data_IF_400010527708
#
_entry.id   IF_400010527708
#
_cell.length_a   1.000
_cell.length_b   1.000
_cell.length_c   1.000
_cell.angle_alpha   90.00
_cell.angle_beta   90.00
_cell.angle_gamma   90.00
#
_symmetry.space_group_name_H-M   'P 1'
#
loop_
_entity.id
_entity.type
_entity.pdbx_description
1 polymer ?
#
# COMPACT_ATOMS: atom_id res chain seq x y z
N UNK A 1 -18.18 -18.46 17.40
CA UNK A 1 -19.19 -18.75 18.63
C UNK A 1 -20.68 -18.60 18.91
N UNK A 2 -21.10 -19.13 19.64
CA UNK A 2 -23.20 -18.71 19.48
C UNK A 2 -23.41 -19.20 20.96
N UNK A 3 -23.29 -18.26 21.57
CA UNK A 3 -23.66 -18.72 23.20
C UNK A 3 -22.74 -19.27 23.65
N UNK A 4 -21.27 -19.19 23.92
CA UNK A 4 -20.00 -19.92 24.21
C UNK A 4 -19.88 -21.27 23.58
N UNK A 5 -20.69 -21.80 22.65
CA UNK A 5 -20.02 -22.71 22.07
C UNK A 5 -19.50 -22.74 20.59
N UNK A 6 -18.85 -23.45 20.21
CA UNK A 6 -18.06 -22.80 18.58
C UNK A 6 -18.82 -23.96 18.20
N UNK A 7 -18.89 -22.60 16.89
CA UNK A 7 -20.56 -23.46 15.92
C UNK A 7 -19.40 -22.87 14.60
N UNK A 8 -19.29 -23.96 13.83
CA UNK A 8 -18.63 -24.05 12.19
C UNK A 8 -19.63 -24.27 11.26
N UNK A 9 -20.75 -24.80 11.38
CA UNK A 9 -21.71 -25.09 10.55
C UNK A 9 -22.10 -23.35 9.75
N UNK A 10 -21.93 -22.80 8.50
CA UNK A 10 -22.50 -21.73 8.00
C UNK A 10 -23.88 -21.30 8.08
N UNK A 11 -25.05 -22.86 7.80
CA UNK A 11 -26.23 -22.67 8.05
C UNK A 11 -26.72 -23.10 9.35
N UNK A 12 -25.94 -22.47 10.67
CA UNK A 12 -26.28 -22.62 11.69
C UNK A 12 -27.79 -21.42 12.20
N UNK A 13 -28.86 -22.08 12.26
CA UNK A 13 -29.64 -20.75 12.74
C UNK A 13 -29.79 -19.92 13.72
N UNK A 14 -29.78 -18.79 13.71
CA UNK A 14 -29.62 -18.17 15.15
C UNK A 14 -30.77 -17.95 15.82
N UNK A 15 -30.94 -17.83 17.52
CA UNK A 15 -32.21 -17.20 17.89
C UNK A 15 -32.40 -15.83 18.31
N UNK A 16 -33.14 -15.12 18.43
CA UNK A 16 -33.09 -13.96 18.97
C UNK A 16 -32.72 -14.27 20.44
N UNK A 17 -31.95 -13.07 20.72
CA UNK A 17 -30.52 -12.97 21.75
C UNK A 17 -29.83 -13.62 22.05
N UNK A 18 -29.08 -14.54 20.93
CA UNK A 18 -27.65 -15.05 21.09
C UNK A 18 -26.85 -14.31 20.82
N UNK A 19 -25.63 -14.63 21.65
CA UNK A 19 -24.37 -13.75 21.61
C UNK A 19 -23.62 -14.50 20.47
N UNK A 20 -22.96 -13.88 19.67
CA UNK A 20 -22.05 -14.11 18.58
C UNK A 20 -20.61 -13.81 18.94
N UNK A 21 -19.14 -14.80 19.69
CA UNK A 21 -18.31 -14.23 19.68
C UNK A 21 -17.49 -14.90 18.70
N UNK A 22 -16.94 -13.93 17.45
CA UNK A 22 -16.06 -14.21 16.52
C UNK A 22 -14.75 -13.76 16.65
N UNK A 23 -13.91 -15.20 17.05
CA UNK A 23 -12.70 -15.38 17.11
C UNK A 23 -11.82 -15.75 15.72
N UNK A 24 -11.61 -14.18 14.73
CA UNK A 24 -10.80 -14.18 13.82
C UNK A 24 -9.42 -14.97 14.42
N UNK A 25 -8.34 -15.50 13.92
CA UNK A 25 -6.73 -16.09 13.88
C UNK A 25 -6.37 -15.01 13.42
N UNK A 26 -4.93 -14.46 14.22
CA UNK A 26 -4.48 -13.67 13.69
C UNK A 26 -3.39 -13.72 12.29
N UNK A 27 -3.89 -12.77 11.43
CA UNK A 27 -4.04 -13.09 10.56
C UNK A 27 -2.27 -12.84 9.62
N UNK A 28 -1.52 -14.09 9.34
CA UNK A 28 -0.45 -13.91 9.38
C UNK A 28 -0.28 -13.63 7.70
N UNK A 29 0.86 -12.51 7.88
CA UNK A 29 1.36 -11.64 6.40
C UNK A 29 2.07 -12.53 5.90
N UNK A 30 2.35 -12.77 4.74
CA UNK A 30 3.72 -13.37 4.24
C UNK A 30 4.76 -12.80 4.36
N UNK A 31 5.87 -12.95 3.79
CA UNK A 31 7.44 -12.17 3.38
C UNK A 31 7.26 -11.30 2.55
N UNK A 32 8.08 -9.93 2.63
CA UNK A 32 8.22 -9.24 1.68
C UNK A 32 9.54 -8.56 2.01
N UNK A 33 9.76 -7.93 0.24
CA UNK A 33 10.83 -6.86 0.54
C UNK A 33 10.82 -5.94 1.54
N UNK A 34 11.70 -5.11 2.47
CA UNK A 34 11.50 -4.18 3.35
C UNK A 34 12.14 -2.96 3.07
N UNK A 35 13.15 -3.30 2.05
CA UNK A 35 14.06 -2.05 1.70
C UNK A 35 13.67 -1.18 0.11
N UNK A 36 13.26 0.03 0.78
CA UNK A 36 13.24 0.81 -0.38
C UNK A 36 14.20 1.83 -0.46
N UNK A 37 14.79 1.41 -2.07
CA UNK A 37 15.79 2.48 -2.16
C UNK A 37 15.08 3.96 -2.95
N UNK A 38 15.25 4.84 -2.76
CA UNK A 38 15.09 6.51 -3.13
C UNK A 38 16.26 6.67 -3.96
N UNK A 39 15.44 6.80 -5.43
CA UNK A 39 16.28 7.03 -6.38
C UNK A 39 16.15 8.75 -6.64
N UNK A 40 15.19 9.44 -6.38
CA UNK A 40 15.37 10.81 -6.21
C UNK A 40 14.48 11.41 -5.31
N UNK A 41 14.48 12.56 -4.34
CA UNK A 41 13.58 13.23 -3.64
C UNK A 41 13.68 14.55 -3.79
N UNK A 42 12.67 15.43 -3.71
CA UNK A 42 12.43 16.89 -3.57
C UNK A 42 11.16 17.03 -2.58
N UNK A 43 10.76 18.12 -2.79
CA UNK A 43 9.16 18.71 -1.81
C UNK A 43 8.48 18.61 -2.15
N UNK A 44 8.54 17.99 -3.43
CA UNK A 44 6.78 17.58 -4.45
C UNK A 44 6.96 16.21 -4.03
N UNK A 45 7.71 15.22 -4.49
CA UNK A 45 7.89 14.09 -4.94
C UNK A 45 9.08 13.11 -4.31
N UNK A 46 8.73 11.88 -4.72
CA UNK A 46 9.80 10.73 -4.16
C UNK A 46 9.38 9.54 -5.31
N UNK A 47 10.88 9.10 -5.89
CA UNK A 47 11.19 8.31 -6.27
C UNK A 47 11.89 7.25 -6.09
N UNK A 48 11.15 5.52 -6.37
CA UNK A 48 11.43 4.42 -5.81
C UNK A 48 11.42 3.87 -6.32
N UNK A 49 13.17 3.37 -6.21
CA UNK A 49 12.95 1.53 -6.62
C UNK A 49 12.49 0.75 -5.95
N UNK A 50 11.56 0.10 -6.59
CA UNK A 50 10.35 -1.20 -5.85
C UNK A 50 11.28 -2.15 -6.82
N UNK A 51 11.33 -2.99 -5.58
CA UNK A 51 11.89 -4.27 -5.67
C UNK A 51 10.21 -5.31 -6.45
N UNK A 52 10.79 -6.51 -6.81
CA UNK A 52 9.94 -7.36 -7.30
C UNK A 52 9.44 -8.25 -5.97
N UNK A 53 7.86 -8.38 -5.53
CA UNK A 53 7.50 -9.14 -4.84
C UNK A 53 6.90 -8.48 -3.83
N UNK A 54 6.92 -6.71 -3.80
CA UNK A 54 6.02 -5.85 -2.70
C UNK A 54 5.25 -5.26 -3.42
N UNK A 55 4.26 -5.51 -2.81
CA UNK A 55 3.13 -4.42 -3.03
C UNK A 55 2.91 -2.98 -2.98
N UNK A 56 2.05 -2.54 -3.29
CA UNK A 56 2.20 -1.09 -3.30
C UNK A 56 1.49 -0.31 -2.62
N UNK A 57 -0.06 -0.99 -2.87
CA UNK A 57 -0.93 -0.58 -1.32
C UNK A 57 -1.54 -2.07 -0.47
N UNK A 58 -2.17 -1.53 0.39
CA UNK A 58 -2.76 -2.53 1.13
C UNK A 58 -3.42 -3.24 0.21
N UNK A 59 -4.03 -5.09 0.33
CA UNK A 59 -5.01 -5.66 -0.26
C UNK A 59 -4.46 -7.06 -0.20
N UNK A 60 -6.06 -7.88 0.11
CA UNK A 60 -5.52 -9.76 -0.49
C UNK A 60 -4.75 -9.52 0.65
N UNK A 61 -3.87 -10.52 0.55
CA UNK A 61 -2.78 -11.09 1.81
C UNK A 61 -1.39 -10.10 2.21
N UNK A 62 -1.69 -9.06 1.48
CA UNK A 62 -0.69 -7.79 2.07
C UNK A 62 -1.06 -6.61 2.62
N UNK A 63 -1.06 -6.36 3.77
CA UNK A 63 -1.76 -5.25 4.67
C UNK A 63 -0.91 -4.21 5.08
N UNK A 64 0.10 -4.71 5.82
CA UNK A 64 1.21 -4.24 6.86
C UNK A 64 3.13 -3.99 5.82
N UNK A 65 2.81 -4.91 4.86
CA UNK A 65 4.65 -4.91 4.46
C UNK A 65 3.95 -4.60 2.80
N UNK A 66 3.67 -3.26 2.75
CA UNK A 66 3.62 -2.50 1.32
C UNK A 66 4.17 -1.50 1.34
N UNK A 67 4.73 -0.60 0.23
CA UNK A 67 5.45 0.46 0.03
C UNK A 67 4.82 1.68 0.53
N UNK A 68 3.29 1.76 1.02
CA UNK A 68 2.45 3.04 1.72
C UNK A 68 3.30 2.93 2.92
N UNK A 69 2.98 1.68 3.31
CA UNK A 69 3.42 1.43 5.10
C UNK A 69 4.46 1.26 5.23
N UNK A 70 5.62 1.00 4.35
CA UNK A 70 6.85 1.60 4.81
C UNK A 70 7.76 3.19 4.86
N UNK A 71 6.69 3.82 3.58
CA UNK A 71 6.71 4.90 3.34
C UNK A 71 6.38 6.26 4.29
N UNK A 72 5.07 5.67 5.04
CA UNK A 72 4.80 6.39 5.92
C UNK A 72 5.49 5.50 7.74
N UNK A 73 6.05 4.83 7.63
CA UNK A 73 6.77 4.51 8.60
C UNK A 73 8.45 5.05 8.51
N UNK A 74 8.88 5.25 7.14
CA UNK A 74 9.95 6.48 7.00
C UNK A 74 9.50 7.53 7.44
N UNK A 75 8.74 8.45 7.35
CA UNK A 75 8.31 9.76 7.62
C UNK A 75 8.04 10.12 9.32
N UNK A 76 8.01 9.05 9.64
CA UNK A 76 7.23 8.90 11.32
C UNK A 76 8.76 8.06 11.78
N UNK A 77 9.62 8.15 11.23
CA UNK A 77 11.36 8.01 11.83
C UNK A 77 11.97 9.04 11.47
N UNK A 78 11.40 9.88 10.21
CA UNK A 78 12.17 11.51 10.00
C UNK A 78 11.47 12.62 10.88
N UNK A 79 10.60 12.55 10.69
CA UNK A 79 9.72 13.84 11.66
C UNK A 79 9.93 13.10 13.12
N UNK A 80 10.47 13.95 14.28
CA UNK A 80 10.69 13.76 15.58
C UNK A 80 9.17 14.32 15.84
N UNK A 81 8.45 15.34 15.27
CA UNK A 81 7.50 16.40 15.87
C UNK A 81 6.61 16.17 14.51
N UNK A 82 5.48 15.11 14.67
CA UNK A 82 4.52 14.20 14.05
C UNK A 82 3.48 15.88 14.03
N UNK A 83 3.62 17.18 13.35
CA UNK A 83 2.92 18.31 13.56
C UNK A 83 1.21 17.68 12.82
N UNK A 84 0.54 18.14 13.35
CA UNK A 84 -0.95 17.54 12.74
C UNK A 84 -0.80 18.11 11.46
N UNK A 85 -0.79 17.79 10.41
CA UNK A 85 -0.55 18.38 8.79
C UNK A 85 0.67 17.60 7.69
N UNK A 86 1.64 16.92 8.09
CA UNK A 86 2.64 16.42 7.45
C UNK A 86 1.80 15.30 6.79
N UNK A 87 1.40 15.51 5.19
CA UNK A 87 1.33 14.41 4.44
C UNK A 87 2.07 13.44 4.14
N UNK A 88 2.16 12.22 4.24
CA UNK A 88 2.82 11.23 4.32
C UNK A 88 3.08 10.77 2.92
N UNK A 89 4.36 10.63 2.16
CA UNK A 89 4.04 10.39 0.52
C UNK A 89 3.19 9.24 0.17
N UNK A 90 2.66 9.40 -1.27
CA UNK A 90 1.30 8.67 -1.65
C UNK A 90 1.63 8.30 -2.70
N UNK A 91 1.78 7.16 -3.43
CA UNK A 91 1.77 6.13 -4.59
C UNK A 91 0.56 6.99 -5.64
N UNK A 92 1.29 7.35 -6.91
CA UNK A 92 0.63 8.34 -7.97
C UNK A 92 0.13 7.38 -9.17
N UNK A 93 0.96 6.20 -9.23
CA UNK A 93 0.69 4.98 -9.97
C UNK A 93 0.82 3.94 -9.38
N UNK A 94 0.57 2.62 -9.74
CA UNK A 94 0.65 1.08 -9.38
C UNK A 94 1.71 0.36 -10.47
N UNK A 95 2.46 -0.21 -8.98
CA UNK A 95 3.12 -1.44 -10.14
C UNK A 95 2.62 -2.56 -9.73
N UNK A 96 2.53 -3.65 -10.52
CA UNK A 96 1.82 -5.29 -10.06
C UNK A 96 3.35 -5.65 -8.89
N UNK A 97 2.86 -6.47 -7.86
CA UNK A 97 3.45 -6.98 -7.19
C UNK A 97 4.91 -7.62 -7.57
N UNK A 98 4.64 -8.81 -8.70
CA UNK A 98 5.56 -9.00 -9.59
C UNK A 98 6.38 -8.20 -10.27
N UNK A 99 6.29 -7.00 -10.57
CA UNK A 99 6.62 -6.01 -11.15
C UNK A 99 8.17 -5.13 -10.80
N UNK A 100 8.95 -5.08 -10.72
CA UNK A 100 9.98 -3.96 -10.16
C UNK A 100 10.29 -2.87 -11.00
N UNK A 101 10.36 -1.43 -10.60
CA UNK A 101 10.88 -0.74 -11.03
C UNK A 101 10.85 0.19 -10.43
N UNK A 102 10.55 1.72 -10.96
CA UNK A 102 10.54 2.93 -10.63
C UNK A 102 8.91 3.52 -10.32
N UNK A 103 8.75 3.56 -9.01
CA UNK A 103 7.52 4.01 -7.95
C UNK A 103 7.71 5.39 -8.09
N UNK A 104 6.59 6.47 -8.64
CA UNK A 104 6.50 7.67 -7.83
C UNK A 104 5.56 7.97 -7.34
N UNK A 105 5.63 8.79 -5.53
CA UNK A 105 4.95 8.67 -4.68
C UNK A 105 4.68 10.62 -4.60
N UNK A 106 3.92 11.62 -4.27
CA UNK A 106 3.20 12.62 -4.29
C UNK A 106 3.46 12.68 -2.99
N UNK A 107 4.44 13.66 -2.22
CA UNK A 107 4.56 14.35 -1.04
C UNK A 107 3.82 15.81 -0.71
N UNK A 108 3.09 16.34 -1.81
CA UNK A 108 1.84 17.52 -1.81
C UNK A 108 0.23 17.18 -2.69
N UNK A 109 -0.57 17.36 -1.79
CA UNK A 109 -1.55 17.28 -2.82
C UNK A 109 -1.60 17.76 -4.13
N UNK A 110 -0.71 18.84 -4.35
CA UNK A 110 -0.80 19.10 -5.31
C UNK A 110 0.21 18.67 -6.57
N UNK A 111 1.14 18.38 -6.12
CA UNK A 111 1.69 16.81 -7.01
C UNK A 111 1.57 15.65 -7.04
N UNK A 112 0.66 15.05 -5.91
CA UNK A 112 -0.55 14.14 -6.44
C UNK A 112 -1.88 14.03 -7.11
N UNK A 113 -2.24 15.54 -7.43
CA UNK A 113 -3.35 16.14 -8.52
C UNK A 113 -3.19 15.60 -10.03
N UNK A 114 -1.67 16.82 -9.90
CA UNK A 114 -1.08 17.05 -11.94
C UNK A 114 -0.76 15.71 -11.51
N UNK A 115 0.33 14.37 -10.75
CA UNK A 115 0.86 13.43 -11.04
C UNK A 115 -0.29 12.68 -11.35
N UNK A 116 -1.10 12.55 -10.93
CA UNK A 116 -2.66 11.30 -11.34
C UNK A 116 -2.94 11.59 -12.29
N UNK A 117 -3.47 12.96 -12.47
CA UNK A 117 -4.10 13.37 -14.04
C UNK A 117 -2.63 13.17 -15.17
N UNK A 118 -1.71 13.35 -15.21
CA UNK A 118 -0.57 12.57 -16.06
C UNK A 118 -1.00 10.92 -16.04
N UNK A 119 -0.88 10.52 -15.06
CA UNK A 119 -1.15 9.04 -15.61
C UNK A 119 -2.54 8.51 -15.84
N UNK A 120 -3.16 9.01 -15.32
CA UNK A 120 -4.81 8.86 -16.30
C UNK A 120 -4.48 9.35 -17.90
N UNK A 121 -4.02 10.29 -17.75
CA UNK A 121 -4.70 10.96 -19.29
C UNK A 121 -3.22 10.35 -20.56
N UNK A 122 -2.72 9.22 -19.85
CA UNK A 122 -1.63 8.43 -20.83
C UNK A 122 -0.50 9.52 -21.05
N UNK A 123 0.44 8.67 -21.72
CA UNK A 123 1.95 9.06 -21.71
C UNK A 123 2.10 10.02 -23.10
N UNK A 124 1.20 10.52 -23.46
CA UNK A 124 1.21 11.63 -24.99
C UNK A 124 2.02 12.32 -25.20
N UNK A 125 2.13 13.09 -24.12
CA UNK A 125 3.34 14.15 -23.93
C UNK A 125 4.81 14.05 -23.71
N UNK A 126 4.94 13.06 -23.04
CA UNK A 126 6.49 12.38 -22.41
C UNK A 126 6.70 11.44 -23.54
N UNK A 127 7.80 11.08 -24.01
CA UNK A 127 8.46 9.37 -24.34
C UNK A 127 8.39 8.68 -23.24
N UNK A 128 7.65 7.40 -23.63
CA UNK A 128 6.48 6.93 -22.56
C UNK A 128 6.98 5.98 -22.06
N UNK A 129 6.03 5.29 -20.70
CA UNK A 129 6.88 4.30 -20.15
C UNK A 129 7.47 3.28 -20.41
N UNK A 130 8.97 3.23 -20.10
CA UNK A 130 9.57 1.85 -20.80
C UNK A 130 9.50 0.60 -19.76
N UNK A 131 9.76 -0.77 -20.39
CA UNK A 131 9.51 -1.96 -19.20
C UNK A 131 10.05 -2.68 -20.53
N UNK A 132 10.68 -2.94 -19.39
CA UNK A 132 12.23 -3.91 -20.04
C UNK A 132 11.62 -6.03 -18.92
N UNK A 133 11.02 -6.45 -20.22
CA UNK A 133 10.86 -7.89 -20.00
C UNK A 133 12.10 -8.66 -20.39
N UNK A 134 12.30 -9.83 -20.22
CA UNK A 134 12.66 -11.18 -20.00
C UNK A 134 11.57 -12.28 -20.73
N UNK A 135 11.43 -13.21 -21.41
CA UNK A 135 10.87 -13.56 -22.18
C UNK A 135 12.06 -15.19 -22.22
#
# INVERSE_FOLDING_TARGET
>A
MVDGVVVSNPDARLRPGAQLLYHRHPWKEPNAPHLLEVLFEDEHLIALNKPSGLQVLPGGLFQQRTVLTQLQWRERKLSSSSAPGEQNPVPVHRLGRGTSGILLCAKTKLAKSCLAAYFADGTSIVQGKKYRVLC
#
